data_IF_544108188174
#
_entry.id   IF_544108188174
#
_cell.length_a   1.000
_cell.length_b   1.000
_cell.length_c   1.000
_cell.angle_alpha   90.00
_cell.angle_beta   90.00
_cell.angle_gamma   90.00
#
_symmetry.space_group_name_H-M   'P 1'
#
loop_
_entity.id
_entity.type
_entity.pdbx_description
1 polymer ?
#
# COMPACT_ATOMS: atom_id res chain seq x y z
N UNK A 1 -8.79 -76.28 -5.12
CA UNK A 1 -8.33 -74.52 -5.38
C UNK A 1 -9.53 -73.95 -4.48
N UNK A 2 -8.81 -73.57 -3.28
CA UNK A 2 -9.26 -72.27 -2.81
C UNK A 2 -9.20 -71.11 -2.78
N UNK A 3 -10.97 -70.46 -3.15
CA UNK A 3 -10.29 -69.25 -3.60
C UNK A 3 -10.90 -68.14 -1.96
N UNK A 4 -9.44 -67.17 -1.90
CA UNK A 4 -10.02 -66.32 -0.87
C UNK A 4 -9.97 -64.84 -1.19
N UNK A 5 -11.38 -64.68 -0.05
CA UNK A 5 -11.87 -62.81 -0.54
C UNK A 5 -13.47 -63.27 -1.08
N UNK A 6 -13.73 -64.59 -1.68
CA UNK A 6 -15.05 -64.62 -1.90
C UNK A 6 -16.23 -64.78 -0.54
N UNK A 7 -15.70 -65.24 0.65
CA UNK A 7 -16.85 -65.23 1.32
C UNK A 7 -17.04 -63.87 1.98
N UNK A 8 -15.22 -62.97 2.59
CA UNK A 8 -15.99 -61.68 2.65
C UNK A 8 -16.64 -61.03 1.69
N UNK A 9 -16.21 -60.63 0.48
CA UNK A 9 -17.07 -60.18 -0.37
C UNK A 9 -18.50 -60.72 -0.48
N UNK A 10 -18.52 -61.60 -0.36
CA UNK A 10 -20.29 -61.75 -0.31
C UNK A 10 -21.41 -61.47 0.69
N UNK A 11 -20.04 -61.60 2.40
CA UNK A 11 -20.73 -60.73 3.29
C UNK A 11 -20.88 -59.72 3.06
N UNK A 12 -19.89 -58.85 2.81
CA UNK A 12 -20.15 -57.22 2.37
C UNK A 12 -21.66 -56.99 1.73
N UNK A 13 -21.18 -57.69 0.72
CA UNK A 13 -22.39 -57.08 -0.21
C UNK A 13 -23.98 -57.19 0.35
N UNK A 14 -24.19 -58.81 0.76
CA UNK A 14 -25.19 -58.66 1.40
C UNK A 14 -25.84 -57.76 2.76
N UNK A 15 -24.66 -57.88 3.99
CA UNK A 15 -24.84 -56.52 4.93
C UNK A 15 -24.84 -54.72 4.08
N UNK A 16 -24.24 -54.93 3.22
CA UNK A 16 -24.10 -53.26 2.48
C UNK A 16 -25.82 -53.29 1.92
N UNK A 17 -26.21 -54.19 1.01
CA UNK A 17 -27.65 -54.24 0.41
C UNK A 17 -28.33 -54.71 0.97
N UNK A 18 -28.48 -55.07 2.37
CA UNK A 18 -29.36 -55.24 3.37
C UNK A 18 -29.84 -53.88 3.97
N UNK A 19 -28.98 -52.91 4.74
CA UNK A 19 -28.29 -51.85 5.01
C UNK A 19 -28.95 -50.51 4.45
N UNK A 20 -28.55 -50.34 2.91
CA UNK A 20 -29.75 -49.69 1.99
C UNK A 20 -31.16 -50.10 1.88
N UNK A 21 -31.65 -51.18 1.78
CA UNK A 21 -32.87 -51.60 1.82
C UNK A 21 -33.43 -50.31 3.07
N UNK A 22 -32.87 -50.93 4.37
CA UNK A 22 -33.37 -50.57 5.66
C UNK A 22 -33.73 -49.26 5.09
N UNK A 23 -32.89 -48.42 4.93
CA UNK A 23 -32.33 -47.01 5.10
C UNK A 23 -33.34 -46.28 3.75
N UNK A 24 -33.48 -46.96 2.33
CA UNK A 24 -34.77 -46.42 1.76
C UNK A 24 -36.35 -46.61 2.40
N UNK A 25 -36.30 -47.71 3.13
CA UNK A 25 -37.96 -48.27 3.91
C UNK A 25 -37.84 -46.90 5.26
N UNK A 26 -37.12 -46.68 5.81
CA UNK A 26 -37.52 -46.19 7.08
C UNK A 26 -36.78 -44.99 6.98
N UNK A 27 -35.66 -44.50 6.30
CA UNK A 27 -35.14 -42.61 5.90
C UNK A 27 -34.51 -42.56 7.44
N UNK A 28 -33.88 -43.31 7.60
CA UNK A 28 -32.87 -43.28 8.88
C UNK A 28 -31.40 -42.65 9.01
N UNK A 29 -31.04 -43.22 7.65
CA UNK A 29 -29.84 -42.45 7.57
C UNK A 29 -29.03 -43.56 8.25
N UNK A 30 -28.89 -44.87 8.43
CA UNK A 30 -28.13 -45.62 8.83
C UNK A 30 -26.73 -45.96 7.93
N UNK A 31 -26.88 -45.99 6.58
CA UNK A 31 -25.59 -46.04 6.41
C UNK A 31 -24.74 -44.84 6.25
N UNK A 32 -24.92 -43.68 6.65
CA UNK A 32 -23.87 -43.01 6.83
C UNK A 32 -23.19 -42.78 7.79
N UNK A 33 -23.80 -43.10 8.91
CA UNK A 33 -23.61 -43.98 10.45
C UNK A 33 -22.24 -44.77 9.92
N UNK A 34 -22.67 -46.22 9.41
CA UNK A 34 -21.85 -46.94 8.92
C UNK A 34 -20.58 -47.11 8.06
N UNK A 35 -20.89 -46.03 7.10
CA UNK A 35 -19.96 -45.93 6.01
C UNK A 35 -18.67 -45.84 6.77
N UNK A 36 -18.27 -44.61 7.58
CA UNK A 36 -16.77 -44.62 8.44
C UNK A 36 -16.43 -45.93 8.53
N UNK A 37 -16.67 -47.13 9.22
CA UNK A 37 -16.55 -48.68 9.93
C UNK A 37 -16.01 -49.02 8.82
N UNK A 38 -15.72 -48.86 7.27
CA UNK A 38 -15.45 -49.79 6.25
C UNK A 38 -13.78 -50.02 6.28
N UNK A 39 -12.62 -49.89 7.35
CA UNK A 39 -11.74 -50.41 7.39
C UNK A 39 -11.81 -51.83 8.04
N UNK A 40 -13.32 -52.20 8.77
CA UNK A 40 -13.67 -53.34 9.01
C UNK A 40 -13.42 -54.60 7.98
N UNK A 41 -13.86 -54.11 6.89
CA UNK A 41 -14.10 -55.20 6.18
C UNK A 41 -12.31 -55.09 5.63
N UNK A 42 -11.41 -55.10 5.65
CA UNK A 42 -10.07 -55.12 5.09
C UNK A 42 -9.59 -56.08 6.38
N UNK A 43 -9.61 -55.75 7.79
CA UNK A 43 -9.59 -56.94 8.66
C UNK A 43 -10.29 -58.14 8.44
N UNK A 44 -11.56 -58.09 7.66
CA UNK A 44 -12.44 -59.64 7.70
C UNK A 44 -11.55 -59.78 5.85
N UNK A 45 -11.11 -59.27 5.32
CA UNK A 45 -10.38 -59.89 4.35
C UNK A 45 -8.60 -60.87 5.03
N UNK A 46 -8.19 -60.08 5.40
CA UNK A 46 -6.83 -59.87 6.46
C UNK A 46 -7.19 -61.89 7.03
N UNK A 47 -8.29 -61.48 7.66
CA UNK A 47 -8.78 -63.12 9.00
C UNK A 47 -8.50 -64.23 7.90
N UNK A 48 -9.89 -63.77 6.55
CA UNK A 48 -9.81 -64.92 6.06
C UNK A 48 -8.90 -65.17 5.26
N UNK A 49 -7.56 -64.52 4.38
CA UNK A 49 -6.23 -64.99 4.34
C UNK A 49 -5.83 -65.92 5.42
N UNK A 50 -5.23 -65.61 6.67
CA UNK A 50 -4.58 -65.83 7.99
C UNK A 50 -5.35 -67.34 8.35
N UNK A 51 -6.89 -67.55 8.40
CA UNK A 51 -7.31 -68.67 8.14
C UNK A 51 -7.26 -69.48 7.28
N UNK A 52 -6.96 -69.13 6.00
CA UNK A 52 -6.82 -69.89 4.74
C UNK A 52 -5.52 -70.30 4.78
N UNK A 53 -4.40 -69.72 5.24
CA UNK A 53 -3.11 -70.09 5.68
C UNK A 53 -2.58 -70.80 6.69
N UNK A 54 -3.62 -70.74 7.42
CA UNK A 54 -3.58 -71.68 8.75
C UNK A 54 -4.44 -73.35 8.28
N UNK A 55 -4.97 -73.32 7.51
CA UNK A 55 -5.87 -74.75 7.29
C UNK A 55 -5.01 -75.03 6.02
N UNK A 56 -3.96 -74.38 5.59
CA UNK A 56 -3.27 -75.49 4.50
C UNK A 56 -2.29 -75.75 5.07
N UNK A 57 -1.43 -75.04 6.39
CA UNK A 57 -0.42 -75.61 7.41
C UNK A 57 -0.59 -77.02 8.05
N UNK A 58 -2.12 -76.89 8.65
CA UNK A 58 -2.26 -78.12 9.32
C UNK A 58 -3.06 -79.24 8.32
N UNK A 59 -3.19 -79.20 7.43
CA UNK A 59 -4.08 -80.06 6.28
C UNK A 59 -2.49 -81.04 5.77
N UNK A 60 -1.24 -80.74 5.28
CA UNK A 60 -0.11 -81.00 4.60
C UNK A 60 -0.61 -81.01 3.17
N UNK A 61 -1.93 -80.20 2.62
CA UNK A 61 -1.93 -79.95 0.99
C UNK A 61 -1.40 -78.98 0.86
N UNK A 62 -0.61 -79.42 -0.28
CA UNK A 62 -0.17 -78.29 -1.28
C UNK A 62 -0.74 -77.88 -2.40
N UNK A 63 -2.20 -77.38 -1.63
CA UNK A 63 -2.95 -76.26 -2.78
C UNK A 63 -2.49 -74.86 -3.23
N UNK A 64 -2.39 -74.69 -4.47
CA UNK A 64 -2.24 -73.45 -4.31
C UNK A 64 -2.95 -72.19 -4.42
N UNK A 65 -2.94 -71.67 -3.82
CA UNK A 65 -3.49 -70.16 -2.72
C UNK A 65 -3.84 -69.33 -3.98
N UNK A 66 -5.05 -68.77 -4.94
CA UNK A 66 -5.07 -68.09 -5.78
C UNK A 66 -6.49 -67.12 -4.98
N UNK A 67 -5.49 -66.02 -4.80
CA UNK A 67 -6.58 -65.13 -4.47
C UNK A 67 -7.25 -64.38 -5.59
N UNK A 68 -8.26 -64.51 -5.41
CA UNK A 68 -9.96 -64.21 -6.36
C UNK A 68 -9.85 -62.52 -6.82
N UNK A 69 -8.66 -62.46 -8.14
CA UNK A 69 -9.03 -60.54 -8.38
C UNK A 69 -10.49 -60.08 -8.73
N UNK A 70 -11.40 -61.07 -9.41
CA UNK A 70 -12.85 -60.49 -9.28
C UNK A 70 -13.55 -59.84 -7.60
N UNK A 71 -13.12 -60.41 -6.53
CA UNK A 71 -13.40 -60.20 -5.29
C UNK A 71 -12.77 -59.45 -4.82
N UNK A 72 -11.44 -59.38 -5.17
CA UNK A 72 -10.46 -58.15 -4.87
C UNK A 72 -11.13 -56.81 -5.46
N UNK A 73 -11.31 -56.97 -6.74
CA UNK A 73 -11.77 -55.89 -7.59
C UNK A 73 -13.19 -55.13 -6.79
N UNK A 74 -14.08 -56.00 -6.72
CA UNK A 74 -14.79 -55.63 -5.93
C UNK A 74 -15.12 -55.19 -4.88
N UNK A 75 -14.33 -55.53 -3.99
CA UNK A 75 -14.15 -55.18 -2.81
C UNK A 75 -13.12 -53.74 -3.19
N UNK A 76 -12.60 -53.45 -3.78
CA UNK A 76 -11.70 -52.41 -3.90
C UNK A 76 -12.74 -51.16 -4.93
N UNK A 77 -13.84 -51.20 -5.47
CA UNK A 77 -15.17 -50.58 -6.11
C UNK A 77 -16.01 -50.18 -4.80
N UNK A 78 -16.01 -50.69 -3.86
CA UNK A 78 -17.48 -50.69 -2.59
C UNK A 78 -16.19 -49.93 -1.77
N UNK A 79 -15.29 -50.12 -1.60
CA UNK A 79 -14.14 -48.90 -1.11
C UNK A 79 -13.73 -47.66 -1.50
N UNK A 80 -13.68 -47.30 -2.89
CA UNK A 80 -13.66 -46.53 -3.60
C UNK A 80 -14.82 -45.58 -3.68
N UNK A 81 -16.24 -46.16 -3.53
CA UNK A 81 -17.28 -45.84 -3.52
C UNK A 81 -17.83 -45.03 -2.18
N UNK A 82 -17.44 -46.06 -0.85
CA UNK A 82 -17.02 -45.59 0.26
C UNK A 82 -16.80 -44.24 0.56
N UNK A 83 -15.41 -44.00 0.07
CA UNK A 83 -14.33 -42.72 0.00
C UNK A 83 -15.48 -41.89 -0.63
N UNK A 84 -15.85 -42.15 -1.94
CA UNK A 84 -16.68 -40.77 -2.69
C UNK A 84 -17.58 -40.38 -1.88
N UNK A 85 -18.73 -41.33 -0.79
CA UNK A 85 -19.56 -41.00 -0.52
C UNK A 85 -19.07 -40.24 1.01
N UNK A 86 -18.12 -40.44 1.12
CA UNK A 86 -17.36 -39.76 3.08
C UNK A 86 -17.33 -38.74 2.45
N UNK A 87 -16.56 -38.53 1.41
CA UNK A 87 -16.12 -37.23 0.66
C UNK A 87 -17.04 -36.42 0.44
N UNK A 88 -17.79 -36.81 -0.05
CA UNK A 88 -19.50 -36.18 -0.21
C UNK A 88 -19.68 -35.17 0.39
N UNK A 89 -20.01 -36.44 1.91
CA UNK A 89 -20.83 -35.88 3.46
C UNK A 89 -19.37 -34.78 4.14
N UNK A 90 -18.51 -35.20 4.13
CA UNK A 90 -17.25 -34.40 4.56
C UNK A 90 -16.87 -33.26 4.18
N UNK A 91 -17.11 -33.32 2.76
CA UNK A 91 -17.09 -32.07 1.88
C UNK A 91 -17.70 -30.60 2.49
N UNK A 92 -19.44 -31.25 2.94
CA UNK A 92 -19.85 -30.15 3.55
C UNK A 92 -19.53 -29.53 5.21
N UNK A 93 -18.74 -30.61 6.03
CA UNK A 93 -18.63 -30.42 7.28
C UNK A 93 -16.93 -29.63 6.96
N UNK A 94 -15.67 -30.03 6.14
CA UNK A 94 -15.46 -28.87 5.63
C UNK A 94 -15.53 -27.72 5.05
N UNK A 95 -16.12 -27.82 4.04
CA UNK A 95 -16.72 -26.18 3.96
C UNK A 95 -17.41 -25.26 4.76
N UNK A 96 -17.89 -26.08 5.29
CA UNK A 96 -18.69 -25.14 6.57
C UNK A 96 -17.66 -24.90 7.78
N UNK A 97 -16.48 -25.54 7.84
CA UNK A 97 -15.40 -25.43 8.69
C UNK A 97 -14.57 -24.38 8.31
N UNK A 98 -14.61 -24.56 6.77
CA UNK A 98 -13.66 -23.17 5.88
C UNK A 98 -14.09 -22.10 6.02
N UNK A 99 -15.59 -21.71 5.31
CA UNK A 99 -16.68 -20.90 5.95
C UNK A 99 -16.36 -19.97 7.42
N UNK A 100 -16.28 -21.28 8.49
CA UNK A 100 -16.20 -20.55 9.88
C UNK A 100 -14.91 -20.07 9.91
N UNK A 101 -13.91 -20.90 8.89
CA UNK A 101 -12.46 -20.57 9.34
C UNK A 101 -12.07 -18.86 8.57
N UNK A 102 -12.97 -18.83 7.62
CA UNK A 102 -12.61 -17.93 6.61
C UNK A 102 -13.48 -16.46 6.96
N UNK A 103 -14.60 -17.19 7.80
CA UNK A 103 -15.16 -15.74 8.59
C UNK A 103 -14.67 -15.60 10.04
N UNK A 104 -13.98 -16.00 10.55
CA UNK A 104 -13.08 -16.18 11.93
C UNK A 104 -11.91 -15.24 11.44
N UNK A 105 -11.22 -15.29 9.93
CA UNK A 105 -10.06 -14.80 9.85
C UNK A 105 -10.36 -13.76 9.06
N UNK A 106 -11.85 -13.25 8.87
CA UNK A 106 -12.36 -12.19 7.96
C UNK A 106 -12.15 -11.23 9.18
N UNK A 107 -11.80 -9.64 9.19
CA UNK A 107 -12.10 -9.03 9.27
C UNK A 107 -13.58 -7.45 8.91
N UNK A 108 -14.35 -7.82 10.44
CA UNK A 108 -15.49 -7.04 10.68
C UNK A 108 -15.36 -5.37 11.01
N UNK A 109 -16.04 -4.75 10.09
CA UNK A 109 -16.22 -3.55 10.38
C UNK A 109 -17.37 -3.39 11.16
N UNK A 110 -17.46 -2.14 11.96
CA UNK A 110 -18.45 -1.93 13.21
C UNK A 110 -18.87 -0.80 13.11
N UNK A 111 -20.00 -0.45 12.54
CA UNK A 111 -19.86 1.19 12.83
C UNK A 111 -20.16 1.58 13.89
N UNK A 112 -19.91 2.21 14.95
CA UNK A 112 -20.20 3.14 16.11
C UNK A 112 -21.27 4.63 15.89
N UNK A 113 -22.21 4.87 16.82
CA UNK A 113 -22.83 5.99 16.63
C UNK A 113 -21.99 7.31 16.07
N UNK A 114 -22.72 7.98 15.46
CA UNK A 114 -22.61 8.89 15.50
C UNK A 114 -22.08 10.35 16.46
N UNK A 115 -21.09 10.90 16.94
CA UNK A 115 -20.69 11.69 17.34
C UNK A 115 -20.84 13.37 17.31
N UNK A 116 -21.49 14.11 18.14
CA UNK A 116 -22.07 15.30 17.15
C UNK A 116 -21.45 16.42 18.30
N UNK A 117 -20.77 17.32 18.32
CA UNK A 117 -20.29 18.28 19.24
C UNK A 117 -20.37 19.84 18.70
N UNK A 118 -20.66 20.73 19.34
CA UNK A 118 -20.75 22.17 19.17
C UNK A 118 -18.99 22.62 18.88
N UNK A 119 -18.81 23.47 17.85
CA UNK A 119 -17.36 24.23 17.78
C UNK A 119 -17.49 24.83 18.47
N UNK A 120 -18.33 26.02 18.59
CA UNK A 120 -18.43 27.28 18.64
C UNK A 120 -16.77 28.01 19.43
N UNK A 121 -16.84 27.25 20.61
CA UNK A 121 -15.76 28.00 21.00
C UNK A 121 -14.17 26.76 20.91
N UNK A 122 -14.13 26.51 20.28
CA UNK A 122 -13.32 25.56 19.37
C UNK A 122 -12.01 26.26 18.49
N UNK A 123 -10.89 26.49 18.88
CA UNK A 123 -9.75 26.94 18.16
C UNK A 123 -9.07 26.15 17.60
N UNK A 124 -8.98 24.98 18.15
CA UNK A 124 -8.18 24.21 17.51
C UNK A 124 -8.43 22.53 17.18
N UNK A 125 -8.42 21.55 16.70
CA UNK A 125 -8.73 20.31 16.28
C UNK A 125 -7.38 19.33 16.48
N UNK A 126 -7.40 18.72 17.02
CA UNK A 126 -6.10 17.81 17.28
C UNK A 126 -6.95 15.86 17.00
N UNK A 127 -6.64 15.14 16.74
CA UNK A 127 -6.80 13.89 16.32
C UNK A 127 -5.65 13.14 15.75
N UNK A 128 -5.67 11.88 17.07
CA UNK A 128 -4.86 10.94 17.05
C UNK A 128 -5.35 9.76 16.94
N UNK A 129 -4.82 8.90 16.50
CA UNK A 129 -5.01 7.59 15.76
C UNK A 129 -3.91 7.04 16.07
N UNK A 130 -3.51 5.71 16.53
CA UNK A 130 -2.26 4.68 16.25
C UNK A 130 -2.65 3.77 14.74
N UNK A 131 -3.67 2.95 14.62
CA UNK A 131 -4.01 2.46 13.35
C UNK A 131 -5.46 2.74 12.89
N UNK A 132 -5.33 2.74 11.42
CA UNK A 132 -6.82 3.40 10.66
C UNK A 132 -6.24 4.26 10.03
N UNK A 133 -7.77 4.52 8.89
CA UNK A 133 -7.90 5.62 8.30
C UNK A 133 -8.41 7.10 8.88
N UNK A 134 -7.83 8.24 8.85
CA UNK A 134 -8.37 9.11 9.21
C UNK A 134 -8.33 10.08 7.94
N UNK A 135 -9.91 10.16 7.82
CA UNK A 135 -10.63 11.40 6.85
C UNK A 135 -11.17 12.85 7.31
N UNK A 136 -10.74 14.04 7.02
CA UNK A 136 -11.43 15.07 7.41
C UNK A 136 -12.08 15.83 6.59
N UNK A 137 -13.31 16.35 6.39
CA UNK A 137 -13.91 16.84 5.57
C UNK A 137 -14.30 17.90 6.32
N UNK A 138 -14.58 19.16 5.34
CA UNK A 138 -15.67 20.19 5.43
C UNK A 138 -16.83 20.01 5.63
N UNK A 139 -17.27 20.33 7.00
CA UNK A 139 -18.72 20.29 7.45
C UNK A 139 -18.93 22.03 7.20
N UNK A 140 -20.13 21.72 6.56
CA UNK A 140 -21.39 23.01 6.62
C UNK A 140 -22.01 23.58 7.95
N UNK A 141 -22.14 22.54 9.11
CA UNK A 141 -22.99 22.71 10.45
C UNK A 141 -21.55 23.36 11.42
N UNK A 142 -21.46 23.87 12.02
CA UNK A 142 -20.90 24.86 12.91
C UNK A 142 -20.69 23.51 14.05
N UNK A 143 -20.56 22.75 13.94
CA UNK A 143 -20.40 21.33 14.67
C UNK A 143 -19.56 20.40 14.30
N UNK A 144 -18.87 19.87 15.08
CA UNK A 144 -17.33 18.86 14.67
C UNK A 144 -18.63 17.28 14.90
N UNK A 145 -18.58 16.79 13.82
CA UNK A 145 -18.92 15.27 13.77
C UNK A 145 -18.17 14.10 13.56
N UNK A 146 -18.03 13.10 14.66
CA UNK A 146 -17.38 11.91 14.21
C UNK A 146 -18.25 10.94 13.93
N UNK A 147 -17.52 10.42 12.98
CA UNK A 147 -17.83 8.60 12.56
C UNK A 147 -16.70 7.88 12.78
N UNK A 148 -17.06 6.75 13.40
CA UNK A 148 -16.26 5.51 14.19
C UNK A 148 -16.55 4.34 13.09
N UNK A 149 -15.35 3.97 12.65
CA UNK A 149 -15.35 2.39 12.00
C UNK A 149 -14.40 1.75 12.73
N UNK A 150 -14.83 0.87 13.43
CA UNK A 150 -14.10 -0.29 14.21
C UNK A 150 -13.45 -1.18 13.17
N UNK A 151 -12.62 -1.87 13.58
CA UNK A 151 -11.88 -2.85 12.42
C UNK A 151 -11.78 -3.91 13.36
N UNK A 152 -12.74 -5.53 13.46
CA UNK A 152 -12.22 -6.37 14.61
C UNK A 152 -11.95 -7.98 13.87
N UNK A 153 -11.12 -8.45 14.73
CA UNK A 153 -10.65 -9.65 13.86
C UNK A 153 -10.97 -10.87 15.00
N UNK A 154 -11.73 -12.20 14.29
CA UNK A 154 -11.74 -13.18 14.49
C UNK A 154 -12.67 -13.19 15.81
N UNK A 155 -13.79 -12.46 15.13
CA UNK A 155 -15.21 -12.35 16.67
C UNK A 155 -16.15 -12.70 15.97
N UNK A 156 -17.26 -13.66 16.13
CA UNK A 156 -18.82 -13.26 16.07
C UNK A 156 -19.46 -12.33 15.73
N UNK A 157 -20.17 -11.74 15.22
CA UNK A 157 -20.87 -10.75 15.20
C UNK A 157 -21.45 -10.08 16.63
N UNK A 158 -21.89 -10.89 17.56
CA UNK A 158 -21.94 -10.36 18.83
C UNK A 158 -20.76 -10.01 19.37
N UNK A 159 -19.64 -10.82 19.58
CA UNK A 159 -18.79 -10.32 20.30
C UNK A 159 -18.11 -9.21 19.36
N UNK A 160 -17.77 -9.25 18.37
CA UNK A 160 -17.33 -8.15 18.10
C UNK A 160 -17.95 -6.43 17.92
N UNK A 161 -19.21 -6.71 17.87
CA UNK A 161 -20.09 -5.82 18.32
C UNK A 161 -19.99 -4.94 20.28
N UNK A 162 -19.67 -6.02 20.88
CA UNK A 162 -19.13 -5.64 21.97
C UNK A 162 -17.91 -4.62 21.85
N UNK A 163 -16.21 -6.18 21.42
CA UNK A 163 -15.41 -5.45 21.09
C UNK A 163 -14.90 -4.23 20.38
N UNK A 164 -15.92 -3.92 19.75
CA UNK A 164 -15.82 -2.52 18.91
C UNK A 164 -16.16 -1.32 20.01
N UNK A 165 -17.22 -1.49 21.17
CA UNK A 165 -17.18 -0.35 22.03
C UNK A 165 -15.89 0.34 22.44
N UNK A 166 -15.23 -0.75 22.56
CA UNK A 166 -13.34 -0.41 23.39
C UNK A 166 -12.73 0.70 22.22
N UNK A 167 -13.28 0.32 20.91
CA UNK A 167 -12.70 1.96 20.01
C UNK A 167 -13.41 2.89 19.53
N UNK A 168 -14.49 3.10 20.84
CA UNK A 168 -15.04 4.38 21.18
C UNK A 168 -13.76 5.74 21.48
N UNK A 169 -13.53 6.33 20.35
CA UNK A 169 -12.48 7.66 20.67
C UNK A 169 -12.55 8.44 22.00
N UNK A 170 -11.74 8.64 22.73
CA UNK A 170 -11.66 9.28 23.96
C UNK A 170 -11.72 10.85 23.16
N UNK A 171 -12.68 11.78 24.01
CA UNK A 171 -12.86 12.95 23.52
C UNK A 171 -12.87 14.15 24.86
N UNK A 172 -11.71 14.91 24.49
CA UNK A 172 -11.92 16.19 25.35
C UNK A 172 -12.14 17.13 25.02
N UNK A 173 -13.03 18.49 25.45
CA UNK A 173 -13.49 19.13 24.95
C UNK A 173 -12.86 20.64 25.65
N UNK A 174 -12.65 21.48 25.03
CA UNK A 174 -12.02 22.43 25.22
C UNK A 174 -11.85 23.76 24.17
N UNK A 175 -10.67 24.73 24.58
CA UNK A 175 -10.44 25.73 23.21
C UNK A 175 -9.49 24.89 21.99
N UNK A 176 -9.00 23.88 22.98
CA UNK A 176 -8.45 22.44 21.93
C UNK A 176 -9.39 21.40 22.23
N UNK A 177 -10.10 21.20 20.96
CA UNK A 177 -10.79 20.13 21.07
C UNK A 177 -10.05 18.59 20.68
N UNK A 178 -9.28 17.52 21.51
CA UNK A 178 -9.31 16.23 20.98
C UNK A 178 -9.81 15.16 20.81
N UNK A 179 -9.54 14.30 19.54
CA UNK A 179 -10.40 13.19 19.38
C UNK A 179 -9.09 12.36 19.68
N UNK A 180 -8.90 11.04 20.42
CA UNK A 180 -8.19 10.39 20.71
C UNK A 180 -8.38 8.96 20.61
N UNK A 181 -8.18 7.86 19.49
CA UNK A 181 -7.87 6.63 19.68
C UNK A 181 -7.03 5.78 20.72
N UNK A 182 -7.71 5.21 21.91
CA UNK A 182 -6.73 4.24 22.47
C UNK A 182 -5.60 4.01 21.99
N UNK A 183 -3.99 4.47 22.34
CA UNK A 183 -3.04 3.54 21.51
C UNK A 183 -2.86 2.33 22.00
N UNK A 184 -3.50 1.62 23.28
CA UNK A 184 -3.47 0.42 23.85
C UNK A 184 -4.39 -0.86 23.07
N UNK A 185 -5.03 -0.10 22.46
CA UNK A 185 -6.11 -1.12 21.88
C UNK A 185 -5.09 -2.00 20.57
N UNK A 186 -4.40 -1.57 20.06
CA UNK A 186 -3.61 -2.54 19.10
C UNK A 186 -2.99 -3.67 19.75
N UNK A 187 -2.36 -3.62 20.94
CA UNK A 187 -1.83 -4.64 21.45
C UNK A 187 -2.83 -5.75 22.56
N UNK A 188 -3.37 -5.17 23.22
CA UNK A 188 -4.16 -5.51 24.01
C UNK A 188 -5.62 -6.29 23.61
N UNK A 189 -6.53 -5.68 22.71
CA UNK A 189 -7.95 -6.15 22.18
C UNK A 189 -7.29 -6.82 20.76
N UNK A 190 -8.97 -7.21 20.00
CA UNK A 190 -8.83 -7.69 18.71
C UNK A 190 -9.30 -6.66 17.66
N UNK A 191 -9.14 -5.44 17.99
CA UNK A 191 -9.09 -4.11 17.17
C UNK A 191 -7.79 -4.20 16.23
N UNK A 192 -7.91 -4.25 15.38
CA UNK A 192 -7.24 -3.98 14.33
C UNK A 192 -6.55 -2.68 13.58
N UNK A 193 -7.95 -1.82 13.83
CA UNK A 193 -7.91 -0.50 13.36
C UNK A 193 -8.50 0.21 13.41
N UNK A 194 -9.12 1.55 13.51
CA UNK A 194 -9.74 2.43 14.19
C UNK A 194 -10.00 3.57 12.61
N UNK A 195 -11.27 3.79 11.92
CA UNK A 195 -11.00 4.38 10.91
C UNK A 195 -11.61 5.87 11.40
N UNK A 196 -11.71 6.95 10.85
CA UNK A 196 -12.40 7.98 11.79
C UNK A 196 -12.65 8.74 10.38
N UNK A 197 -14.07 9.41 10.24
CA UNK A 197 -14.13 10.30 9.41
C UNK A 197 -14.61 11.49 10.27
N UNK A 198 -13.95 12.62 9.83
CA UNK A 198 -14.30 13.83 11.09
C UNK A 198 -15.10 15.06 10.22
N UNK A 199 -16.04 15.40 10.38
CA UNK A 199 -16.63 17.13 9.78
C UNK A 199 -16.20 18.31 10.23
N UNK A 200 -15.55 18.75 9.91
CA UNK A 200 -15.12 19.83 10.62
C UNK A 200 -15.62 21.31 10.24
N UNK A 201 -15.62 22.22 10.87
CA UNK A 201 -16.28 23.56 10.73
C UNK A 201 -15.61 24.61 10.14
N UNK A 202 -15.36 25.60 9.02
CA UNK A 202 -14.36 26.25 8.71
C UNK A 202 -13.38 27.44 9.72
N UNK A 203 -12.46 27.06 9.93
CA UNK A 203 -11.48 28.42 10.49
C UNK A 203 -11.21 27.75 11.48
N UNK A 204 -10.71 26.01 11.76
CA UNK A 204 -10.20 25.41 12.86
C UNK A 204 -8.63 25.68 12.57
N UNK A 205 -7.63 26.01 13.23
CA UNK A 205 -6.20 25.14 12.97
C UNK A 205 -6.59 23.40 13.17
N UNK A 206 -6.31 22.39 12.53
CA UNK A 206 -5.94 20.92 12.33
C UNK A 206 -4.59 20.33 12.42
N UNK A 207 -4.66 19.46 13.70
CA UNK A 207 -3.61 18.87 13.70
C UNK A 207 -4.37 17.11 13.55
N UNK A 208 -3.52 16.62 12.61
CA UNK A 208 -3.44 14.79 12.86
C UNK A 208 -2.20 14.50 13.31
N UNK A 209 -2.24 13.01 14.15
CA UNK A 209 -1.45 12.24 14.45
C UNK A 209 -1.44 11.27 14.16
N UNK A 210 -0.75 10.64 13.22
CA UNK A 210 -1.26 9.04 12.93
C UNK A 210 0.09 8.03 13.04
N UNK A 211 0.13 7.25 13.45
CA UNK A 211 1.39 6.41 13.67
C UNK A 211 1.35 5.38 12.10
N UNK A 212 0.14 4.86 12.17
CA UNK A 212 0.31 4.00 10.97
C UNK A 212 -1.50 3.82 10.29
N UNK A 213 -1.38 3.97 9.02
CA UNK A 213 -2.49 4.38 8.36
C UNK A 213 -2.74 5.45 7.28
N UNK A 214 -4.20 5.53 6.50
CA UNK A 214 -3.66 6.83 5.78
C UNK A 214 -4.54 8.21 6.32
N UNK A 215 -4.24 9.09 5.89
CA UNK A 215 -4.89 10.48 6.34
C UNK A 215 -4.52 11.20 4.88
N UNK A 216 -6.57 11.48 5.31
CA UNK A 216 -6.99 12.64 4.04
C UNK A 216 -7.90 13.37 4.92
N UNK A 217 -7.21 15.21 4.11
CA UNK A 217 -7.83 16.15 4.40
C UNK A 217 -8.11 16.89 3.17
N UNK A 218 -9.47 17.04 3.05
CA UNK A 218 -9.99 17.61 2.09
C UNK A 218 -10.74 18.61 2.36
N UNK A 219 -10.95 20.01 1.76
CA UNK A 219 -11.45 21.15 2.00
C UNK A 219 -11.38 21.86 3.25
N UNK A 220 -10.10 21.96 3.43
CA UNK A 220 -10.35 23.05 5.17
C UNK A 220 -9.86 24.42 5.25
N UNK A 221 -10.42 24.99 5.70
CA UNK A 221 -9.74 26.45 6.17
C UNK A 221 -9.27 26.82 7.35
N UNK A 222 -7.81 27.14 7.50
CA UNK A 222 -7.14 27.33 8.57
C UNK A 222 -5.72 26.33 8.37
N UNK A 223 -4.73 26.48 9.43
CA UNK A 223 -3.85 26.06 9.18
C UNK A 223 -3.75 24.41 9.91
N UNK A 224 -3.03 23.69 8.85
CA UNK A 224 -2.75 22.35 8.61
C UNK A 224 -1.20 21.92 9.06
N UNK A 225 -1.03 20.95 9.87
CA UNK A 225 -0.29 20.01 10.33
C UNK A 225 -0.78 18.63 10.53
N UNK A 226 -0.44 17.72 9.52
CA UNK A 226 -0.15 16.65 9.63
C UNK A 226 1.06 15.85 10.00
N UNK A 227 1.50 15.02 11.09
CA UNK A 227 2.48 13.87 11.30
C UNK A 227 2.10 12.24 11.10
N UNK A 228 2.99 12.04 10.59
CA UNK A 228 2.69 10.03 9.96
C UNK A 228 3.77 9.27 9.92
N UNK A 229 3.44 8.43 10.47
CA UNK A 229 5.04 7.15 10.57
C UNK A 229 4.90 6.47 9.84
N UNK A 230 3.58 5.91 9.02
CA UNK A 230 3.69 5.24 7.50
C UNK A 230 2.30 5.24 7.17
N UNK A 231 1.98 5.18 6.26
CA UNK A 231 0.90 5.51 5.06
C UNK A 231 0.54 6.47 3.84
N UNK A 232 0.27 6.68 3.17
CA UNK A 232 -0.48 7.83 2.58
C UNK A 232 -1.27 8.31 2.88
N UNK A 233 -0.58 9.86 2.45
CA UNK A 233 -1.22 11.37 3.17
C UNK A 233 -1.66 12.44 1.81
N UNK A 234 -3.18 12.43 1.60
CA UNK A 234 -3.82 12.97 1.01
C UNK A 234 -4.39 14.73 1.53
N UNK A 235 -3.72 15.50 0.44
CA UNK A 235 -4.07 17.02 1.16
C UNK A 235 -4.25 17.69 -0.06
N UNK A 236 -5.78 17.94 -0.32
CA UNK A 236 -6.51 18.69 -1.26
C UNK A 236 -7.50 19.78 -0.40
N UNK A 237 -7.38 20.78 -1.47
CA UNK A 237 -8.22 22.55 -0.81
C UNK A 237 -8.18 22.89 0.11
N UNK A 238 -6.95 23.44 0.32
CA UNK A 238 -6.53 23.90 2.24
C UNK A 238 -6.21 25.34 1.41
N UNK A 239 -7.05 26.03 2.54
CA UNK A 239 -6.93 27.49 2.54
C UNK A 239 -5.99 27.74 4.08
N UNK A 240 -4.77 27.83 3.78
CA UNK A 240 -3.98 27.98 5.19
C UNK A 240 -2.71 28.00 5.07
N UNK A 241 -1.48 27.64 6.07
CA UNK A 241 -0.22 27.04 5.96
C UNK A 241 -0.24 25.10 6.26
N UNK A 242 0.11 24.93 4.93
CA UNK A 242 0.07 23.35 5.35
C UNK A 242 1.90 22.82 5.56
N UNK A 243 1.87 21.95 6.82
CA UNK A 243 3.00 21.09 7.50
C UNK A 243 2.84 20.07 7.15
N UNK A 244 3.01 18.88 6.54
CA UNK A 244 3.60 17.82 6.63
C UNK A 244 4.34 17.14 7.33
N UNK A 245 4.86 16.22 7.86
CA UNK A 245 6.04 15.37 8.43
C UNK A 245 5.38 13.78 8.64
N UNK A 246 6.38 13.03 7.70
CA UNK A 246 5.76 11.53 6.90
C UNK A 246 7.24 10.96 7.37
N UNK A 247 7.42 9.79 7.95
CA UNK A 247 8.47 9.11 7.27
C UNK A 247 8.56 8.01 6.44
N UNK A 248 7.45 7.25 6.43
CA UNK A 248 7.87 6.54 5.18
C UNK A 248 6.43 6.46 4.54
N UNK A 249 5.73 6.99 3.47
CA UNK A 249 4.44 6.67 2.26
C UNK A 249 4.48 7.62 1.31
N UNK A 250 3.56 7.55 0.60
CA UNK A 250 3.32 8.29 -0.66
C UNK A 250 2.20 10.03 -0.10
N UNK A 251 2.75 11.22 -0.53
CA UNK A 251 2.13 12.07 0.11
C UNK A 251 1.70 12.78 -1.27
N UNK A 252 0.53 13.11 -1.13
CA UNK A 252 -0.25 14.11 -2.57
C UNK A 252 -0.97 15.47 -2.16
N UNK A 253 -0.40 16.08 -2.61
CA UNK A 253 -0.79 17.66 -1.73
C UNK A 253 -1.25 18.54 -3.14
N UNK A 254 -2.45 19.09 -3.16
CA UNK A 254 -3.21 19.76 -3.82
C UNK A 254 -3.49 20.95 -4.13
N UNK A 255 -4.43 21.95 -4.29
CA UNK A 255 -4.93 23.17 -4.43
C UNK A 255 -4.72 23.55 -2.88
N UNK A 256 -3.04 24.21 -2.50
CA UNK A 256 -3.13 25.00 -1.38
C UNK A 256 -3.04 26.67 -1.83
N UNK A 257 -4.13 26.75 -1.01
CA UNK A 257 -4.05 28.51 -0.92
C UNK A 257 -2.89 29.34 0.33
N UNK A 258 -1.69 28.83 0.19
CA UNK A 258 -0.88 29.14 1.30
C UNK A 258 0.46 29.00 1.00
N UNK A 259 1.11 28.89 2.16
CA UNK A 259 2.53 27.80 2.27
C UNK A 259 2.26 26.58 2.31
N UNK A 260 3.58 25.97 2.43
CA UNK A 260 3.60 24.41 2.20
C UNK A 260 5.16 24.22 2.49
N UNK A 261 4.85 23.12 3.38
CA UNK A 261 5.82 22.77 3.75
C UNK A 261 6.27 20.81 4.53
N UNK A 262 6.74 20.32 3.66
CA UNK A 262 7.04 18.50 3.58
C UNK A 262 8.12 18.42 3.62
N UNK A 263 7.97 17.45 4.68
CA UNK A 263 9.37 16.56 4.90
C UNK A 263 8.72 15.00 5.22
N UNK A 264 10.10 14.39 4.73
CA UNK A 264 9.79 13.01 4.26
C UNK A 264 10.75 12.22 4.85
N UNK A 265 11.21 10.91 5.80
CA UNK A 265 12.43 10.17 5.45
C UNK A 265 12.20 9.50 3.82
N UNK A 266 11.15 8.73 3.42
CA UNK A 266 11.27 7.77 2.41
C UNK A 266 9.89 7.75 1.45
N UNK A 267 9.94 8.04 0.19
CA UNK A 267 8.32 7.48 -0.60
C UNK A 267 8.28 8.43 -1.69
N UNK A 268 7.17 9.07 -2.11
CA UNK A 268 6.69 9.80 -3.34
C UNK A 268 6.11 11.12 -2.68
N UNK A 269 6.64 12.03 -3.38
CA UNK A 269 6.05 13.21 -3.24
C UNK A 269 5.40 13.85 -4.50
N UNK A 270 4.21 14.32 -4.33
CA UNK A 270 3.36 14.81 -5.74
C UNK A 270 2.49 15.92 -4.97
N UNK A 271 3.27 17.22 -5.39
CA UNK A 271 2.43 18.24 -5.08
C UNK A 271 2.39 19.45 -6.21
N UNK A 272 1.04 20.04 -6.35
CA UNK A 272 0.65 20.26 -7.29
C UNK A 272 -0.18 21.75 -6.77
N UNK A 273 0.01 23.06 -7.70
CA UNK A 273 -1.11 24.20 -7.63
C UNK A 273 -0.84 24.33 -5.86
N UNK A 274 0.23 24.86 -5.73
CA UNK A 274 0.13 26.12 -4.61
C UNK A 274 0.63 26.95 -4.92
N UNK A 275 -0.62 28.20 -4.31
CA UNK A 275 -0.50 29.39 -4.07
C UNK A 275 0.85 30.14 -3.63
N UNK A 276 1.35 29.87 -2.38
CA UNK A 276 2.76 30.76 -1.74
C UNK A 276 4.06 29.60 -2.03
N UNK A 277 4.35 29.68 -1.10
CA UNK A 277 6.18 29.09 -1.18
C UNK A 277 5.69 27.38 -0.80
N UNK A 278 6.79 26.99 -1.32
CA UNK A 278 7.03 25.40 -0.84
C UNK A 278 8.59 25.49 -0.54
N UNK A 279 8.54 24.24 0.84
CA UNK A 279 9.95 23.50 1.11
C UNK A 279 9.42 22.37 1.08
N UNK A 280 10.03 21.54 0.62
CA UNK A 280 10.22 19.87 0.53
C UNK A 280 11.21 19.54 0.45
N UNK A 281 11.56 18.51 1.54
CA UNK A 281 12.57 17.67 2.05
C UNK A 281 12.76 16.32 2.40
N UNK A 282 12.95 15.45 1.24
CA UNK A 282 13.43 13.85 1.43
C UNK A 282 14.29 13.62 1.21
N UNK A 283 14.66 12.07 2.26
CA UNK A 283 15.81 11.86 1.98
C UNK A 283 15.69 10.53 0.77
N UNK A 284 14.70 10.06 0.32
CA UNK A 284 14.71 8.64 -0.53
C UNK A 284 13.33 8.73 -1.05
N UNK A 285 13.35 8.71 -2.43
CA UNK A 285 12.37 8.80 -3.52
C UNK A 285 11.97 9.59 -4.30
N UNK A 286 11.10 10.01 -5.21
CA UNK A 286 10.76 10.80 -6.01
C UNK A 286 10.21 12.14 -5.44
N UNK A 287 10.39 13.00 -6.13
CA UNK A 287 9.94 14.46 -5.50
C UNK A 287 9.53 15.34 -6.65
N UNK A 288 7.79 15.24 -7.31
CA UNK A 288 7.54 16.06 -8.40
C UNK A 288 6.65 17.15 -7.96
N UNK A 289 7.24 18.07 -8.52
CA UNK A 289 6.29 19.40 -7.86
C UNK A 289 6.17 20.54 -8.87
N UNK A 290 4.82 20.73 -8.97
CA UNK A 290 3.95 21.15 -10.64
C UNK A 290 3.10 22.63 -9.91
N UNK A 291 3.47 23.70 -10.95
CA UNK A 291 2.58 24.54 -10.79
C UNK A 291 2.85 25.63 -9.22
N UNK A 292 3.62 25.80 -8.68
CA UNK A 292 3.65 26.90 -7.34
C UNK A 292 3.88 28.29 -7.86
N UNK A 293 3.62 28.92 -7.13
CA UNK A 293 3.06 30.02 -7.45
C UNK A 293 4.11 31.22 -6.50
N UNK A 294 4.83 30.54 -5.56
CA UNK A 294 6.02 31.29 -4.81
C UNK A 294 7.45 30.56 -4.77
N UNK A 295 8.11 30.68 -3.99
CA UNK A 295 9.25 30.22 -4.43
C UNK A 295 9.24 28.99 -4.17
N UNK A 296 10.45 28.07 -4.43
CA UNK A 296 10.32 26.34 -4.67
C UNK A 296 11.92 25.94 -3.64
N UNK A 297 11.74 25.49 -2.75
CA UNK A 297 13.12 25.31 -2.56
C UNK A 297 13.04 23.50 -2.21
N UNK A 298 13.90 23.07 -2.38
CA UNK A 298 13.91 21.32 -2.50
C UNK A 298 15.56 20.54 -2.37
N UNK A 299 15.40 20.08 -1.08
CA UNK A 299 16.22 19.22 -0.70
C UNK A 299 15.83 17.87 -0.50
N UNK A 300 17.45 16.96 -1.56
CA UNK A 300 16.92 15.62 -1.47
C UNK A 300 18.43 14.93 -1.31
N UNK A 301 18.16 13.43 -0.68
CA UNK A 301 19.39 13.18 -1.11
C UNK A 301 19.45 11.68 -2.12
N UNK A 302 18.36 11.02 -2.36
CA UNK A 302 18.43 9.76 -3.19
C UNK A 302 17.43 9.95 -3.89
N UNK A 303 17.35 9.97 -4.96
CA UNK A 303 15.56 9.69 -5.97
C UNK A 303 15.97 10.84 -7.43
N UNK A 304 14.84 10.93 -7.88
CA UNK A 304 14.62 12.08 -8.67
C UNK A 304 13.94 13.58 -8.62
N UNK A 305 13.86 14.71 -8.97
CA UNK A 305 13.57 15.60 -8.75
C UNK A 305 12.78 15.78 -10.45
N UNK A 306 11.79 16.49 -10.29
CA UNK A 306 10.77 16.67 -11.30
C UNK A 306 10.00 18.05 -11.12
N UNK A 307 10.82 19.07 -11.72
CA UNK A 307 9.50 20.65 -11.85
C UNK A 307 9.14 20.77 -12.86
N UNK A 308 7.52 21.02 -12.79
CA UNK A 308 7.27 21.97 -13.95
C UNK A 308 6.38 23.12 -13.05
N UNK A 309 6.69 24.68 -14.41
CA UNK A 309 5.76 25.57 -14.29
C UNK A 309 5.70 25.89 -12.95
N UNK A 310 6.99 27.10 -11.98
CA UNK A 310 7.15 27.39 -11.02
C UNK A 310 7.59 29.50 -10.95
N UNK A 311 6.74 29.71 -10.52
CA UNK A 311 6.48 31.38 -10.85
C UNK A 311 7.57 31.96 -9.52
N UNK A 312 8.28 31.52 -8.91
CA UNK A 312 9.14 32.01 -8.15
C UNK A 312 10.43 31.58 -8.34
N UNK A 313 11.30 31.83 -7.63
CA UNK A 313 12.43 31.23 -7.61
C UNK A 313 12.48 29.79 -6.54
N UNK A 314 13.68 29.35 -7.77
CA UNK A 314 13.75 28.05 -7.83
C UNK A 314 15.42 27.56 -6.90
N UNK A 315 15.27 26.75 -5.39
CA UNK A 315 16.41 26.08 -5.26
C UNK A 315 16.47 24.46 -4.92
N UNK A 316 16.57 23.69 -5.75
CA UNK A 316 16.51 22.31 -5.65
C UNK A 316 18.30 21.86 -5.22
N UNK A 317 18.08 20.55 -4.66
CA UNK A 317 19.75 20.07 -4.65
C UNK A 317 19.14 18.67 -4.38
N UNK A 318 19.89 17.72 -5.30
CA UNK A 318 19.99 16.60 -4.53
C UNK A 318 21.64 15.87 -4.77
N UNK A 319 21.43 15.16 -3.95
CA UNK A 319 23.11 14.01 -3.53
C UNK A 319 23.13 13.04 -4.82
N UNK A 320 22.16 12.75 -4.88
CA UNK A 320 22.39 11.55 -5.87
C UNK A 320 20.72 11.38 -6.40
N UNK A 321 21.04 11.51 -7.96
CA UNK A 321 19.96 11.49 -8.97
C UNK A 321 19.68 12.54 -9.82
N UNK A 322 18.98 12.76 -10.71
CA UNK A 322 18.78 14.15 -11.99
C UNK A 322 17.61 14.67 -11.36
N UNK A 323 17.70 15.70 -12.00
CA UNK A 323 17.36 16.83 -11.59
C UNK A 323 16.16 17.39 -13.14
N UNK A 324 15.43 17.26 -13.34
CA UNK A 324 14.51 17.85 -14.62
C UNK A 324 13.62 19.09 -14.42
N UNK A 325 13.11 19.87 -15.15
CA UNK A 325 13.00 20.78 -14.91
C UNK A 325 12.39 21.75 -15.66
N UNK A 326 11.20 22.15 -16.08
CA UNK A 326 10.66 22.79 -17.00
C UNK A 326 9.64 24.27 -16.52
N UNK A 327 9.85 25.13 -17.17
CA UNK A 327 8.71 26.72 -17.31
C UNK A 327 9.50 26.96 -16.29
N UNK A 328 10.48 27.56 -15.67
CA UNK A 328 10.52 28.31 -14.23
C UNK A 328 10.51 29.59 -14.45
N UNK A 329 10.17 30.65 -14.22
CA UNK A 329 9.91 32.23 -14.63
C UNK A 329 11.35 32.75 -14.04
N UNK A 330 12.01 32.68 -12.96
CA UNK A 330 12.99 33.40 -12.33
C UNK A 330 14.00 32.98 -12.04
N UNK A 331 14.37 33.15 -11.24
CA UNK A 331 16.01 32.96 -10.88
C UNK A 331 16.14 31.06 -10.35
N UNK A 332 17.07 30.37 -10.77
CA UNK A 332 17.30 28.93 -10.67
C UNK A 332 18.44 28.52 -10.88
N UNK A 333 18.20 28.08 -9.11
CA UNK A 333 19.85 27.41 -8.71
C UNK A 333 19.51 25.43 -8.84
N UNK A 334 20.12 24.76 -9.34
CA UNK A 334 20.02 23.25 -9.57
C UNK A 334 21.29 22.34 -9.59
N UNK A 335 21.63 21.91 -8.08
CA UNK A 335 22.42 21.08 -7.66
C UNK A 335 22.41 19.89 -7.41
N UNK A 336 22.94 18.81 -8.23
CA UNK A 336 23.20 17.45 -8.30
C UNK A 336 24.82 17.08 -7.93
N UNK A 337 24.60 15.89 -6.90
CA UNK A 337 25.80 15.68 -6.82
C UNK A 337 26.48 14.17 -7.90
N UNK A 338 25.34 13.60 -7.96
CA UNK A 338 25.66 12.30 -8.92
C UNK A 338 24.22 12.33 -10.00
N UNK A 339 23.88 12.93 -11.05
CA UNK A 339 22.96 12.65 -11.79
C UNK A 339 23.02 13.92 -13.08
N UNK A 340 22.22 13.77 -14.04
CA UNK A 340 22.07 14.85 -15.14
C UNK A 340 21.41 15.74 -14.60
N UNK A 341 21.10 17.03 -14.99
CA UNK A 341 20.52 18.37 -14.75
C UNK A 341 20.14 18.38 -16.32
N UNK A 342 18.45 18.71 -16.25
CA UNK A 342 17.96 18.57 -17.90
C UNK A 342 16.71 20.39 -17.53
N UNK A 343 16.89 21.25 -18.24
CA UNK A 343 16.56 22.52 -17.75
C UNK A 343 15.83 23.02 -19.17
N UNK A 344 14.47 22.67 -19.34
CA UNK A 344 13.82 23.20 -20.54
C UNK A 344 12.85 24.71 -20.10
N UNK A 345 13.27 26.10 -20.06
CA UNK A 345 12.79 27.14 -20.15
C UNK A 345 13.09 28.60 -20.78
N UNK A 346 12.39 29.63 -20.48
CA UNK A 346 12.32 30.76 -20.87
C UNK A 346 13.18 31.00 -19.68
N UNK A 347 13.90 32.26 -19.55
CA UNK A 347 15.41 32.52 -18.93
C UNK A 347 14.37 33.93 -18.54
N UNK A 348 14.22 34.04 -17.56
CA UNK A 348 13.72 35.32 -16.38
C UNK A 348 14.31 35.98 -15.16
N UNK A 349 15.31 35.27 -15.09
CA UNK A 349 16.67 35.45 -14.17
C UNK A 349 17.65 34.77 -13.88
N UNK A 350 18.68 34.96 -13.01
CA UNK A 350 20.12 34.47 -13.65
C UNK A 350 20.09 32.73 -13.10
N UNK A 351 20.64 31.76 -13.68
CA UNK A 351 20.65 30.44 -13.17
C UNK A 351 22.06 30.00 -13.08
N UNK A 352 22.46 29.01 -11.79
CA UNK A 352 23.16 28.69 -11.40
C UNK A 352 23.24 26.68 -11.25
N UNK A 353 23.36 26.46 -11.97
CA UNK A 353 23.40 24.86 -12.70
C UNK A 353 24.92 24.29 -12.28
N UNK A 354 24.87 23.25 -11.09
CA UNK A 354 25.84 22.39 -10.98
C UNK A 354 25.76 20.84 -10.46
N UNK A 355 26.72 20.17 -11.47
CA UNK A 355 26.28 18.67 -11.45
C UNK A 355 28.57 18.36 -11.30
N UNK A 356 28.22 17.80 -9.98
CA UNK A 356 29.37 16.93 -9.80
C UNK A 356 29.78 15.87 -10.96
N UNK A 357 28.86 14.51 -10.93
CA UNK A 357 28.47 13.90 -11.99
C UNK A 357 27.61 13.74 -12.43
N UNK A 358 27.13 14.00 -13.88
CA UNK A 358 26.39 14.00 -14.91
C UNK A 358 26.43 14.96 -15.91
N UNK A 359 25.63 14.41 -16.75
CA UNK A 359 25.27 16.02 -18.23
C UNK A 359 24.18 17.14 -17.71
N UNK A 360 25.04 18.03 -18.19
CA UNK A 360 23.77 18.99 -18.37
C UNK A 360 22.73 19.71 -19.32
N UNK A 361 21.90 19.34 -19.60
CA UNK A 361 21.62 19.86 -20.62
C UNK A 361 20.02 21.00 -20.59
N UNK A 362 20.36 22.17 -21.38
CA UNK A 362 19.71 22.98 -21.13
C UNK A 362 19.51 23.26 -22.26
N UNK A 363 17.94 23.72 -22.41
CA UNK A 363 16.74 24.38 -23.73
C UNK A 363 16.36 25.74 -23.71
N UNK A 364 16.73 26.75 -24.21
CA UNK A 364 16.07 27.93 -24.46
C UNK A 364 15.26 28.51 -25.58
N UNK A 365 14.98 29.40 -25.83
CA UNK A 365 14.48 29.49 -26.93
C UNK A 365 15.43 30.57 -27.40
N UNK A 366 15.53 30.37 -29.07
CA UNK A 366 16.11 31.46 -29.79
C UNK A 366 16.59 32.65 -29.62
N UNK A 367 15.68 33.88 -28.77
CA UNK A 367 15.49 34.34 -28.41
C UNK A 367 16.05 35.01 -27.21
N UNK A 368 16.56 34.00 -26.33
CA UNK A 368 16.90 33.94 -25.34
C UNK A 368 17.80 35.36 -24.82
N UNK A 369 18.02 36.28 -23.54
CA UNK A 369 18.71 37.38 -23.22
C UNK A 369 19.48 36.78 -22.48
N UNK A 370 20.90 35.88 -22.58
CA UNK A 370 21.73 35.43 -21.60
C UNK A 370 22.87 35.89 -21.92
N UNK A 371 23.99 35.81 -20.59
CA UNK A 371 25.47 35.62 -21.06
C UNK A 371 25.66 34.28 -20.07
N UNK A 372 25.97 33.32 -20.99
CA UNK A 372 26.31 31.61 -20.98
C UNK A 372 27.53 31.45 -20.31
N UNK A 373 27.77 31.00 -19.48
CA UNK A 373 29.44 30.49 -18.69
C UNK A 373 29.65 29.05 -19.02
N UNK A 374 29.87 28.20 -19.99
CA UNK A 374 29.66 26.41 -19.18
C UNK A 374 30.95 26.44 -18.79
N UNK A 375 31.18 25.58 -17.69
CA UNK A 375 32.88 25.00 -17.37
C UNK A 375 32.58 23.40 -17.21
N UNK A 376 33.17 22.84 -17.80
CA UNK A 376 33.19 21.01 -17.30
C UNK A 376 35.25 20.62 -17.12
N UNK A 377 35.34 20.57 -15.75
CA UNK A 377 36.65 19.62 -15.68
C UNK A 377 37.18 18.48 -16.60
N UNK A 378 36.43 17.53 -17.01
CA UNK A 378 36.19 16.20 -17.57
C UNK A 378 34.82 16.37 -18.33
N UNK A 379 34.91 17.09 -19.36
CA UNK A 379 33.66 16.97 -20.64
C UNK A 379 33.07 18.17 -21.56
N UNK A 380 32.86 17.81 -22.77
CA UNK A 380 32.89 18.98 -23.83
C UNK A 380 31.49 19.58 -23.69
N UNK A 381 32.40 21.03 -23.54
CA UNK A 381 31.13 22.42 -23.58
C UNK A 381 30.32 22.96 -24.60
N UNK A 382 29.22 22.25 -24.98
CA UNK A 382 28.79 23.29 -26.37
C UNK A 382 27.32 24.00 -26.16
N UNK A 383 27.79 24.87 -26.41
CA UNK A 383 27.40 26.13 -26.53
C UNK A 383 25.99 26.42 -27.86
N UNK A 384 24.93 27.28 -28.15
CA UNK A 384 24.84 27.23 -29.34
C UNK A 384 25.98 27.44 -30.66
N UNK A 385 26.47 28.29 -30.98
CA UNK A 385 27.60 28.41 -31.56
C UNK A 385 28.91 27.84 -31.91
N UNK A 386 29.36 28.12 -29.96
CA UNK A 386 30.46 27.53 -29.68
C UNK A 386 30.73 25.90 -29.28
N UNK A 387 31.62 25.44 -29.46
CA UNK A 387 32.03 23.75 -28.77
C UNK A 387 33.50 24.04 -28.41
N UNK A 388 33.54 23.66 -26.85
CA UNK A 388 34.99 23.70 -26.42
C UNK A 388 35.83 22.84 -27.12
N UNK A 389 37.28 23.66 -27.71
CA UNK A 389 37.95 22.39 -28.35
C UNK A 389 38.78 21.10 -27.99
N UNK A 390 38.48 21.32 -26.54
CA UNK A 390 39.13 19.94 -25.09
C UNK A 390 38.37 19.66 -24.57
N UNK A 391 38.36 18.37 -24.56
CA UNK A 391 37.21 17.13 -23.45
C UNK A 391 37.71 17.52 -21.65
N UNK A 392 39.21 18.27 -21.75
CA UNK A 392 39.64 18.22 -20.20
C UNK A 392 40.27 19.79 -19.98
N UNK A 393 39.17 20.49 -18.68
CA UNK A 393 39.11 21.84 -18.64
C UNK A 393 38.53 22.60 -19.99
N UNK A 394 37.67 22.30 -20.04
CA UNK A 394 36.72 22.99 -21.33
C UNK A 394 35.55 23.87 -20.42
N UNK A 395 35.41 25.38 -21.28
CA UNK A 395 34.90 26.54 -21.25
C UNK A 395 34.52 27.20 -22.48
N UNK A 396 33.13 27.82 -22.18
CA UNK A 396 32.81 27.92 -23.44
C UNK A 396 32.17 29.30 -22.78
N UNK A 397 32.36 30.61 -22.98
CA UNK A 397 31.65 31.65 -23.29
C UNK A 397 30.80 32.31 -24.24
N UNK A 398 29.60 32.59 -24.08
CA UNK A 398 28.92 32.65 -25.29
C UNK A 398 27.67 33.78 -24.84
N UNK A 399 27.43 34.99 -25.47
CA UNK A 399 26.17 35.75 -25.33
C UNK A 399 25.55 35.66 -26.47
N UNK A 400 24.01 35.65 -25.44
CA UNK A 400 22.75 35.52 -26.54
C UNK A 400 22.03 37.03 -26.31
N UNK A 401 21.54 37.66 -27.42
CA UNK A 401 20.75 38.77 -26.88
C UNK A 401 21.41 40.05 -26.46
N UNK A 402 21.37 40.67 -25.55
CA UNK A 402 21.87 41.79 -25.25
C UNK A 402 22.89 40.92 -23.50
N UNK A 403 22.17 40.02 -23.15
CA UNK A 403 23.22 39.01 -22.54
C UNK A 403 22.56 39.37 -20.97
N UNK A 404 21.15 40.54 -20.43
CA UNK A 404 20.78 40.49 -19.67
C UNK A 404 20.52 39.10 -18.44
N UNK A 405 20.60 38.10 -18.43
CA UNK A 405 20.37 37.20 -17.37
C UNK A 405 21.75 36.02 -17.58
N UNK A 406 22.62 36.05 -16.40
CA UNK A 406 23.60 34.96 -16.64
C UNK A 406 23.08 33.45 -16.21
N UNK A 407 23.96 32.96 -16.84
CA UNK A 407 23.79 31.79 -16.92
C UNK A 407 24.71 30.96 -16.33
N UNK A 408 24.89 30.27 -15.41
CA UNK A 408 26.25 29.87 -14.89
C UNK A 408 26.16 28.31 -14.59
N UNK A 409 26.72 27.32 -15.32
CA UNK A 409 26.63 26.53 -15.59
C UNK A 409 27.87 25.15 -15.23
N UNK A 410 27.75 24.22 -14.33
CA UNK A 410 29.60 24.01 -13.92
C UNK A 410 29.21 22.16 -13.75
N UNK A 411 30.44 21.86 -14.14
CA UNK A 411 30.37 20.29 -13.86
C UNK A 411 31.56 19.60 -13.96
N UNK A 412 31.81 18.82 -12.58
CA UNK A 412 33.44 18.00 -12.58
C UNK A 412 33.49 17.01 -13.56
N UNK A 413 32.59 15.96 -14.08
CA UNK A 413 32.45 15.20 -14.62
C UNK A 413 31.20 14.83 -15.56
N UNK A 414 31.34 15.50 -16.52
CA UNK A 414 29.91 15.66 -17.70
C UNK A 414 30.10 16.82 -19.04
N UNK A 415 28.96 16.12 -19.51
CA UNK A 415 29.30 17.34 -20.79
C UNK A 415 28.15 18.23 -20.82
N UNK A 416 28.25 19.81 -20.71
CA UNK A 416 27.28 21.14 -20.86
C UNK A 416 26.71 21.04 -22.39
N UNK A 417 25.14 20.85 -22.44
CA UNK A 417 24.85 21.32 -23.91
C UNK A 417 24.09 22.50 -24.01
N UNK A 418 24.27 23.40 -24.33
CA UNK A 418 23.16 24.01 -24.64
C UNK A 418 22.49 23.90 -25.76
N UNK A 419 21.48 24.26 -26.13
CA UNK A 419 20.63 24.48 -27.19
C UNK A 419 19.33 25.24 -27.25
N UNK A 420 18.98 26.23 -28.44
CA UNK A 420 18.03 26.95 -28.53
C UNK A 420 17.11 26.29 -29.13
N UNK A 421 16.10 25.58 -28.82
CA UNK A 421 15.25 24.79 -30.03
C UNK A 421 14.23 24.68 -28.96
N UNK A 422 13.89 25.87 -27.92
CA UNK A 422 12.39 25.44 -27.18
C UNK A 422 11.61 25.39 -27.53
#
# INVERSE_FOLDING_TARGET
MRKVGTLTSALTLIVLGTLLLIDQVAHLAIVSQILPFWPVVILGLGAELLWSLYCVKKQKIYEDIRVDARSIALLCLVGIFSIALYSQQSMGMVQSSLLNVRDALSDKTIELPEASFDAKDVQRLEIYSRTGTIKVNKSNDPKIVIKTKVHVRNLNSQQASEEAKHGTPRIAQGSTFRIEVDPSLAVTSKITGVDLEVLVPSKLALQVLSHTGNVSVLEHVGDLVVSTESGKVEVDKIKGKTTIADDNGEIVVRNIEGDLEIKTKAGTLEVARVTGNAVLENTFGQIRAAHIGGALRIISKNGRIELDSVAGDVDARIENGPIQATHLKKAVTLTSGTGGITLESEVGGAWMLNSARGMVSIRVPEQADIDFVGESSRGLVKGPTKTSPSTSGSKVTEKMGKGTYPVLVRTEDGAITLNTNL
#
